data_IF_109407190953
#
_entry.id   IF_109407190953
#
_cell.length_a   1.000
_cell.length_b   1.000
_cell.length_c   1.000
_cell.angle_alpha   90.00
_cell.angle_beta   90.00
_cell.angle_gamma   90.00
#
_symmetry.space_group_name_H-M   'P 1'
#
loop_
_entity.id
_entity.type
_entity.pdbx_description
1 polymer ?
#
# COMPACT_ATOMS: atom_id res chain seq x y z
N UNK A 1 19.16 -7.57 -3.09
CA UNK A 1 17.97 -7.85 -4.16
C UNK A 1 16.86 -8.19 -4.45
N UNK A 2 15.77 -6.94 -4.30
CA UNK A 2 14.90 -7.26 -3.72
C UNK A 2 13.55 -7.54 -4.60
N UNK A 3 13.66 -7.82 -5.87
CA UNK A 3 12.87 -8.16 -7.52
C UNK A 3 12.98 -9.60 -7.33
N UNK A 4 14.13 -10.55 -7.23
CA UNK A 4 14.11 -11.52 -6.79
C UNK A 4 13.73 -12.42 -5.57
N UNK A 5 13.45 -11.97 -4.73
CA UNK A 5 12.87 -12.14 -3.14
C UNK A 5 11.28 -11.94 -3.44
N UNK A 6 10.67 -11.13 -3.93
CA UNK A 6 9.36 -11.40 -4.51
C UNK A 6 9.00 -12.24 -5.31
N UNK A 7 10.19 -12.62 -6.50
CA UNK A 7 9.28 -13.51 -7.80
C UNK A 7 9.34 -14.81 -6.87
N UNK A 8 10.55 -15.08 -5.91
CA UNK A 8 10.64 -16.43 -5.01
C UNK A 8 9.99 -16.87 -4.05
N UNK A 9 8.91 -15.62 -3.56
CA UNK A 9 8.18 -15.59 -2.35
C UNK A 9 8.39 -15.69 -1.36
N UNK A 10 9.95 -15.21 -1.27
CA UNK A 10 11.11 -15.09 -0.08
C UNK A 10 9.95 -14.06 0.81
N UNK A 11 9.50 -12.77 0.54
CA UNK A 11 9.03 -11.96 1.20
C UNK A 11 7.32 -11.12 0.31
N UNK A 12 6.87 -10.94 1.05
CA UNK A 12 5.03 -10.70 0.44
C UNK A 12 5.05 -9.18 0.45
N UNK A 13 5.84 -8.32 0.01
CA UNK A 13 5.40 -6.72 0.42
C UNK A 13 4.15 -6.59 -0.01
N UNK A 14 3.22 -7.05 -0.93
CA UNK A 14 1.81 -6.43 -0.67
C UNK A 14 0.87 -6.59 0.73
N UNK A 15 1.60 -7.12 1.62
CA UNK A 15 1.22 -7.51 2.65
C UNK A 15 0.92 -6.28 3.48
N UNK A 16 1.90 -5.36 3.24
CA UNK A 16 1.95 -3.62 4.07
C UNK A 16 0.19 -3.10 3.64
N UNK A 17 -0.20 -3.08 2.57
CA UNK A 17 -1.32 -2.62 2.26
C UNK A 17 -2.38 -3.29 3.03
N UNK A 18 -3.00 -1.98 3.40
CA UNK A 18 -4.36 -2.51 4.77
C UNK A 18 -5.43 -1.65 4.61
N UNK A 19 -5.04 -0.54 3.42
CA UNK A 19 -6.36 0.08 2.80
C UNK A 19 -6.65 0.25 1.46
N UNK A 20 -7.31 -0.40 0.52
CA UNK A 20 -7.98 0.06 -0.88
C UNK A 20 -8.77 1.23 -0.95
N UNK A 21 -8.42 2.31 -1.62
CA UNK A 21 -9.44 3.66 -2.26
C UNK A 21 -9.26 3.43 -3.74
N UNK A 22 -10.13 4.32 -4.07
CA UNK A 22 -10.39 4.94 -5.63
C UNK A 22 -9.30 5.88 -5.48
N UNK A 23 -9.18 6.87 -7.49
CA UNK A 23 -8.13 7.70 -7.66
C UNK A 23 -8.95 9.13 -6.78
N UNK A 24 -10.10 9.42 -6.88
CA UNK A 24 -10.70 10.50 -6.37
C UNK A 24 -10.49 10.48 -4.64
N UNK A 25 -10.12 9.44 -3.98
CA UNK A 25 -10.00 9.64 -2.81
C UNK A 25 -8.69 9.42 -1.91
N UNK A 26 -7.30 9.69 -2.96
CA UNK A 26 -6.13 10.40 -3.35
C UNK A 26 -5.73 11.28 -2.16
N UNK A 27 -6.52 12.42 -1.90
CA UNK A 27 -5.98 13.26 -0.45
C UNK A 27 -6.45 12.77 0.58
N UNK A 28 -7.54 11.84 0.78
CA UNK A 28 -7.85 11.34 1.82
C UNK A 28 -6.75 10.12 2.53
N UNK A 29 -6.36 9.63 1.27
CA UNK A 29 -5.28 8.21 1.84
C UNK A 29 -4.06 8.80 1.83
N UNK A 30 -3.74 10.43 1.72
CA UNK A 30 -2.72 10.86 2.22
C UNK A 30 -2.83 11.32 3.92
N UNK A 31 -3.76 12.23 3.62
CA UNK A 31 -3.89 12.50 5.52
C UNK A 31 -4.70 11.10 6.18
N UNK A 32 -4.50 9.54 6.16
CA UNK A 32 -4.60 8.49 6.75
C UNK A 32 -3.41 8.23 6.78
N UNK A 33 -2.50 8.68 6.37
CA UNK A 33 -0.90 7.54 6.57
C UNK A 33 -0.98 8.88 7.13
N UNK A 34 -0.48 10.18 7.45
CA UNK A 34 -0.33 11.14 7.90
C UNK A 34 -0.91 11.15 9.35
N UNK A 35 -2.05 11.30 9.58
CA UNK A 35 -2.74 10.93 11.31
C UNK A 35 -2.22 9.23 11.69
N UNK A 36 -1.40 8.65 10.96
CA UNK A 36 -1.59 7.29 11.45
C UNK A 36 -2.42 6.02 11.25
N UNK A 37 -3.42 6.41 10.58
CA UNK A 37 -4.85 5.42 10.61
C UNK A 37 -4.62 4.60 9.67
N UNK A 38 -3.68 4.86 8.33
CA UNK A 38 -3.37 3.87 7.45
C UNK A 38 -1.82 3.59 7.26
N UNK A 39 -1.15 2.01 7.16
CA UNK A 39 0.19 2.28 7.18
C UNK A 39 0.57 2.54 5.63
N UNK A 40 -0.16 1.76 4.76
CA UNK A 40 0.25 2.03 3.33
C UNK A 40 -1.49 1.65 2.37
N UNK A 41 -1.71 2.71 1.55
CA UNK A 41 -2.41 2.50 0.50
C UNK A 41 -2.52 2.17 -0.71
N UNK A 42 -3.49 1.35 -0.55
CA UNK A 42 -3.41 0.56 -2.75
C UNK A 42 -4.36 1.23 -3.39
N UNK A 43 -4.25 1.81 -4.24
CA UNK A 43 -5.01 3.11 -4.95
C UNK A 43 -5.60 2.05 -6.28
N UNK A 44 -6.67 2.04 -6.94
CA UNK A 44 -7.33 1.66 -7.47
C UNK A 44 -8.25 2.37 -8.41
N UNK A 45 -7.75 2.06 -10.09
CA UNK A 45 -8.23 2.86 -11.09
C UNK A 45 -9.87 2.21 -11.11
#
# INVERSE_FOLDING_TARGET
DAIPQVLSGQINPGRVFDRTISLADVPAGYQAMDDRTALKVMVTP
#
